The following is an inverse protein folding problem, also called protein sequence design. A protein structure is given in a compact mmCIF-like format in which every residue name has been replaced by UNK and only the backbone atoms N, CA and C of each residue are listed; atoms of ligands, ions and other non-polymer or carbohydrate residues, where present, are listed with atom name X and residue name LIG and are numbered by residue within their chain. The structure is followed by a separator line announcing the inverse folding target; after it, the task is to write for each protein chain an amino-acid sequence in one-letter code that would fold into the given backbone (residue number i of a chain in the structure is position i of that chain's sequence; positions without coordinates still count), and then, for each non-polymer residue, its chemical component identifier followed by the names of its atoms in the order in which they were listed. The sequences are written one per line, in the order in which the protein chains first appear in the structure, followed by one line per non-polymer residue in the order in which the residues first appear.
data_IF_348263834315
#
_entry.id   IF_348263834315
#
_cell.length_a   1.000
_cell.length_b   1.000
_cell.length_c   1.000
_cell.angle_alpha   90.00
_cell.angle_beta   90.00
_cell.angle_gamma   90.00
#
_symmetry.space_group_name_H-M   'P 1'
#
loop_
_entity.id
_entity.type
_entity.pdbx_description
1 polymer ?
#
# COMPACT_ATOMS: atom_id res chain seq x y z
N UNK A 1 17.49 -57.34 -10.33
CA UNK A 1 18.00 -55.39 -10.01
C UNK A 1 16.98 -55.35 -9.41
N UNK A 2 17.89 -54.98 -8.09
CA UNK A 2 16.69 -54.85 -6.82
C UNK A 2 16.97 -53.26 -7.21
N UNK A 3 15.50 -52.40 -7.16
CA UNK A 3 15.71 -50.78 -7.21
C UNK A 3 15.31 -50.88 -5.35
N UNK A 4 17.09 -50.10 -5.21
CA UNK A 4 16.88 -49.76 -3.74
C UNK A 4 15.90 -48.18 -4.24
N UNK A 5 14.95 -48.22 -3.04
CA UNK A 5 14.24 -46.96 -3.34
C UNK A 5 14.92 -46.63 -1.84
N UNK A 6 15.47 -45.58 -2.11
CA UNK A 6 16.32 -44.72 -0.90
C UNK A 6 14.82 -43.92 -0.33
N UNK A 7 14.41 -44.29 1.29
CA UNK A 7 13.67 -43.70 2.09
C UNK A 7 13.88 -42.31 1.37
N UNK A 8 12.16 -41.92 1.02
CA UNK A 8 12.24 -40.04 1.34
C UNK A 8 12.43 -40.31 2.32
N UNK A 9 13.60 -39.09 2.22
CA UNK A 9 13.59 -37.84 3.91
C UNK A 9 12.93 -37.00 3.87
N UNK A 10 11.63 -37.43 4.66
CA UNK A 10 10.89 -36.76 5.48
C UNK A 10 11.76 -35.61 6.22
N UNK A 11 11.95 -34.29 5.29
CA UNK A 11 12.07 -32.98 5.52
C UNK A 11 11.19 -32.79 6.78
N UNK A 12 11.67 -32.33 8.50
CA UNK A 12 11.25 -31.91 8.67
C UNK A 12 9.71 -30.87 8.33
N UNK A 13 8.28 -31.54 8.51
CA UNK A 13 7.71 -30.56 8.30
C UNK A 13 7.44 -28.86 8.70
N UNK A 14 8.08 -28.03 8.37
CA UNK A 14 8.27 -26.49 9.00
C UNK A 14 6.86 -26.03 9.40
N UNK A 15 7.11 -25.81 10.32
CA UNK A 15 5.79 -25.32 10.78
C UNK A 15 6.04 -23.84 10.61
N UNK A 16 4.87 -23.09 10.14
CA UNK A 16 4.87 -21.86 9.10
C UNK A 16 4.01 -20.72 10.79
N UNK A 17 3.67 -21.55 11.54
CA UNK A 17 3.03 -20.53 12.70
C UNK A 17 3.42 -19.73 13.14
N UNK A 18 5.05 -19.78 13.54
CA UNK A 18 5.93 -18.80 14.15
C UNK A 18 6.62 -17.48 12.81
N UNK A 19 6.68 -18.65 12.25
CA UNK A 19 7.16 -17.27 10.72
C UNK A 19 5.93 -15.99 10.53
N UNK A 20 5.04 -17.04 10.34
CA UNK A 20 4.04 -15.71 10.10
C UNK A 20 3.48 -15.00 10.70
N UNK A 21 3.31 -15.60 12.33
CA UNK A 21 3.33 -14.62 13.23
C UNK A 21 3.79 -13.20 13.16
N UNK A 22 5.53 -14.04 13.11
CA UNK A 22 6.78 -12.87 13.04
C UNK A 22 6.96 -11.83 11.86
N UNK A 23 6.53 -12.21 10.72
CA UNK A 23 6.05 -11.14 9.58
C UNK A 23 5.04 -10.36 9.94
N UNK A 24 3.65 -10.84 10.70
CA UNK A 24 3.04 -9.92 10.37
C UNK A 24 2.88 -8.78 11.30
N UNK A 25 4.15 -9.16 12.67
CA UNK A 25 4.37 -8.50 13.86
C UNK A 25 5.27 -7.25 13.26
N UNK A 26 6.20 -7.77 12.64
CA UNK A 26 7.40 -6.80 11.42
C UNK A 26 6.40 -5.91 10.84
N UNK A 27 5.81 -6.21 10.00
CA UNK A 27 5.12 -5.40 8.82
C UNK A 27 3.73 -4.53 9.52
N UNK A 28 3.15 -5.25 11.05
CA UNK A 28 2.90 -4.03 11.21
C UNK A 28 3.70 -2.94 12.21
N UNK A 29 4.69 -3.25 12.73
CA UNK A 29 5.53 -2.52 13.18
C UNK A 29 6.10 -1.14 12.14
N UNK A 30 6.20 -1.99 10.78
CA UNK A 30 6.89 -1.20 9.69
C UNK A 30 6.19 -0.13 9.47
N UNK A 31 4.46 -0.55 9.42
CA UNK A 31 3.64 0.52 8.47
C UNK A 31 2.86 1.24 9.74
N UNK A 32 3.26 1.40 10.88
CA UNK A 32 2.72 2.30 11.96
C UNK A 32 3.48 3.73 11.47
N UNK A 33 2.93 5.15 11.07
CA UNK A 33 3.58 5.78 10.82
C UNK A 33 4.26 6.48 12.10
N UNK A 34 4.06 6.06 13.62
CA UNK A 34 5.13 6.43 14.62
C UNK A 34 6.11 6.00 14.78
N UNK A 35 6.50 4.44 13.84
CA UNK A 35 7.81 3.93 14.16
C UNK A 35 8.70 4.39 13.22
N UNK A 36 9.82 5.07 14.16
CA UNK A 36 11.21 5.06 13.72
C UNK A 36 11.81 4.47 12.57
N UNK A 37 12.27 5.11 11.20
CA UNK A 37 12.54 4.16 10.36
C UNK A 37 11.79 3.39 9.71
N UNK A 38 10.02 3.64 10.08
CA UNK A 38 8.94 2.52 9.44
C UNK A 38 9.02 3.43 7.81
N UNK A 39 7.64 2.79 7.54
CA UNK A 39 7.03 2.93 6.64
C UNK A 39 6.93 4.77 6.01
N UNK A 40 6.61 5.38 6.66
CA UNK A 40 6.67 7.02 6.82
C UNK A 40 7.41 7.33 6.39
N UNK A 41 9.24 6.92 6.36
CA UNK A 41 10.23 7.55 5.48
C UNK A 41 10.35 7.48 3.80
N UNK A 42 9.70 6.16 3.83
CA UNK A 42 9.49 5.33 1.97
C UNK A 42 8.30 6.01 1.44
N UNK A 43 7.31 6.08 2.30
CA UNK A 43 6.41 6.83 1.97
C UNK A 43 6.55 8.61 1.44
N UNK A 44 6.67 9.44 2.72
CA UNK A 44 7.85 10.61 2.35
C UNK A 44 7.98 11.19 0.93
N UNK A 45 9.13 10.01 1.26
CA UNK A 45 10.25 9.66 -0.47
C UNK A 45 8.43 10.06 -1.79
N UNK A 46 8.30 8.80 -1.47
CA UNK A 46 7.28 8.68 -2.87
C UNK A 46 6.50 10.00 -3.31
N UNK A 47 6.02 10.32 -2.06
CA UNK A 47 4.53 11.75 -2.04
C UNK A 47 5.64 12.89 -2.56
N UNK A 48 7.18 13.29 -2.22
CA UNK A 48 7.55 14.30 -2.39
C UNK A 48 7.55 14.22 -4.00
N UNK A 49 8.63 12.76 -4.11
CA UNK A 49 8.82 13.00 -5.88
C UNK A 49 7.61 12.83 -6.76
N UNK A 50 6.25 11.92 -6.01
CA UNK A 50 5.16 12.04 -7.02
C UNK A 50 4.49 13.49 -7.35
N UNK A 51 4.48 14.28 -6.38
CA UNK A 51 3.48 14.84 -5.95
C UNK A 51 4.40 16.13 -6.56
N UNK A 52 6.05 16.33 -6.46
CA UNK A 52 6.83 17.53 -6.79
C UNK A 52 7.30 17.21 -8.85
N UNK A 53 6.87 15.82 -9.40
CA UNK A 53 7.21 16.10 -10.52
C UNK A 53 6.13 15.36 -11.51
N UNK A 54 4.79 15.13 -11.39
CA UNK A 54 3.68 14.81 -11.81
C UNK A 54 3.08 15.52 -12.45
N UNK A 55 2.42 15.45 -13.94
CA UNK A 55 2.07 16.74 -14.46
C UNK A 55 0.16 16.10 -13.49
N UNK A 56 -0.55 18.12 -13.48
CA UNK A 56 -2.00 17.90 -12.98
C UNK A 56 -2.36 17.23 -14.24
N UNK A 57 -3.95 16.40 -13.94
CA UNK A 57 -4.95 16.00 -14.81
C UNK A 57 -5.96 16.59 -14.52
N UNK A 58 -6.55 17.11 -15.62
CA UNK A 58 -7.65 17.45 -15.26
C UNK A 58 -9.01 16.61 -16.12
N UNK A 59 -9.89 16.33 -15.30
CA UNK A 59 -10.90 15.33 -15.49
C UNK A 59 -11.92 15.93 -16.90
N UNK A 60 -11.87 15.12 -18.16
CA UNK A 60 -13.46 16.14 -18.76
C UNK A 60 -14.28 15.04 -18.53
N UNK A 61 -15.28 15.62 -18.67
CA UNK A 61 -16.71 14.55 -18.40
C UNK A 61 -17.21 14.64 -20.44
N UNK A 62 -17.25 13.21 -20.55
CA UNK A 62 -18.07 13.31 -21.80
C UNK A 62 -19.17 12.77 -21.48
N UNK A 63 -21.06 13.31 -21.62
CA UNK A 63 -22.00 12.88 -21.80
C UNK A 63 -22.50 12.50 -22.89
N UNK A 64 -22.59 11.64 -23.19
CA UNK A 64 -23.64 11.04 -24.65
C UNK A 64 -24.89 10.23 -24.08
N UNK A 65 -25.63 10.09 -24.77
CA UNK A 65 -27.13 9.20 -24.89
C UNK A 65 -26.75 7.95 -23.60
N UNK A 66 -26.13 7.48 -24.19
CA UNK A 66 -25.49 5.97 -24.04
C UNK A 66 -24.43 5.50 -22.99
N UNK A 67 -23.41 6.53 -22.71
CA UNK A 67 -22.35 6.49 -22.26
C UNK A 67 -22.11 7.67 -21.29
N UNK A 68 -21.23 7.60 -19.76
CA UNK A 68 -20.84 8.45 -19.08
C UNK A 68 -19.21 8.21 -19.00
N UNK A 69 -18.39 9.05 -19.78
CA UNK A 69 -16.77 8.80 -20.03
C UNK A 69 -16.21 9.69 -19.39
N UNK A 70 -15.26 9.40 -18.82
CA UNK A 70 -14.26 10.28 -18.17
C UNK A 70 -12.51 10.24 -18.48
N UNK A 71 -12.36 11.52 -18.84
CA UNK A 71 -10.50 11.89 -19.71
C UNK A 71 -10.24 12.86 -18.96
N UNK A 72 -9.11 11.85 -18.87
CA UNK A 72 -7.44 12.48 -17.76
C UNK A 72 -7.13 13.59 -19.33
N UNK A 73 -7.13 14.40 -19.04
CA UNK A 73 -6.39 15.69 -19.91
C UNK A 73 -5.39 16.02 -19.31
N UNK A 74 -3.90 15.93 -19.50
CA UNK A 74 -2.70 16.32 -19.22
C UNK A 74 -2.49 18.00 -19.57
N UNK A 75 -2.57 18.50 -18.15
CA UNK A 75 -2.14 19.96 -18.14
C UNK A 75 -0.59 20.28 -18.46
N UNK A 76 -0.62 21.31 -18.33
CA UNK A 76 0.78 22.17 -18.67
C UNK A 76 1.35 22.37 -17.28
N UNK A 77 1.07 22.06 -16.05
CA UNK A 77 1.09 22.66 -14.77
C UNK A 77 1.34 21.09 -13.73
N UNK A 78 2.54 21.46 -13.02
CA UNK A 78 2.42 19.70 -12.09
C UNK A 78 1.71 19.77 -11.25
N UNK A 79 1.61 18.42 -10.08
CA UNK A 79 0.74 18.63 -9.23
C UNK A 79 1.00 19.68 -8.10
N UNK A 80 2.28 20.04 -7.60
CA UNK A 80 2.29 20.55 -6.48
C UNK A 80 2.41 22.17 -7.28
N UNK A 81 1.87 22.59 -8.01
CA UNK A 81 1.63 23.65 -8.50
C UNK A 81 0.06 23.69 -8.45
N UNK A 82 -0.57 23.10 -8.82
CA UNK A 82 -2.32 23.08 -8.85
C UNK A 82 -3.05 22.30 -6.89
N UNK A 83 -2.34 21.48 -6.39
CA UNK A 83 -2.87 20.76 -5.59
C UNK A 83 -1.78 21.28 -4.04
N UNK A 84 -2.11 22.08 -3.05
CA UNK A 84 -1.20 22.81 -2.17
C UNK A 84 -1.00 21.79 -0.99
N UNK A 85 -2.37 20.80 -0.95
CA UNK A 85 -1.72 19.96 0.44
C UNK A 85 -1.98 18.71 0.06
N UNK A 86 -1.82 17.47 0.75
CA UNK A 86 -1.54 16.51 0.56
C UNK A 86 -2.77 15.42 0.28
N UNK A 87 -4.25 16.50 0.73
CA UNK A 87 -5.02 15.29 0.67
C UNK A 87 -5.94 16.22 -0.71
N UNK A 88 -5.61 16.94 -0.99
CA UNK A 88 -5.75 17.62 -2.64
C UNK A 88 -4.71 16.92 -3.84
N UNK A 89 -3.61 16.53 -3.65
CA UNK A 89 -2.89 15.21 -4.03
C UNK A 89 -3.16 14.16 -3.94
N UNK A 90 -3.29 13.33 -3.07
CA UNK A 90 -3.94 11.86 -2.88
C UNK A 90 -5.03 11.52 -3.85
N UNK A 91 -5.91 12.93 -3.72
CA UNK A 91 -7.30 12.73 -4.44
C UNK A 91 -7.11 13.56 -5.95
N UNK A 92 -6.02 13.87 -6.27
CA UNK A 92 -5.87 13.98 -7.48
C UNK A 92 -5.93 13.22 -9.02
N UNK A 93 -6.41 12.88 -10.12
CA UNK A 93 -6.05 12.08 -10.88
C UNK A 93 -4.67 11.79 -11.81
N UNK A 94 -3.88 10.16 -11.09
CA UNK A 94 -2.86 10.03 -11.84
C UNK A 94 -2.85 9.92 -13.15
N UNK A 95 -3.95 10.04 -14.33
CA UNK A 95 -3.79 10.35 -15.37
C UNK A 95 -4.15 8.60 -16.16
N UNK A 96 -4.73 8.00 -15.48
CA UNK A 96 -5.02 6.68 -15.93
C UNK A 96 -6.59 6.14 -15.92
N UNK A 97 -7.07 5.51 -16.96
CA UNK A 97 -8.48 4.72 -16.88
C UNK A 97 -8.71 3.58 -16.01
N UNK A 98 -9.32 3.20 -16.06
CA UNK A 98 -9.81 2.11 -15.31
C UNK A 98 -11.73 2.02 -15.54
N UNK A 99 -12.10 0.88 -15.70
CA UNK A 99 -12.93 0.30 -16.06
C UNK A 99 -13.95 -0.06 -14.90
N UNK A 100 -15.12 0.56 -14.97
CA UNK A 100 -16.37 1.22 -14.22
C UNK A 100 -17.38 -0.26 -14.50
N UNK A 101 -17.23 -1.52 -14.00
CA UNK A 101 -18.27 -3.06 -14.07
C UNK A 101 -19.70 -2.32 -14.13
N UNK A 102 -20.22 -1.19 -13.50
CA UNK A 102 -21.33 -0.69 -13.70
C UNK A 102 -21.76 -0.12 -14.83
N UNK A 103 -22.60 -0.20 -15.50
CA UNK A 103 -22.98 -0.22 -17.10
C UNK A 103 -23.56 1.51 -17.20
N UNK A 104 -23.54 2.44 -16.09
CA UNK A 104 -23.95 3.57 -15.99
C UNK A 104 -23.09 4.51 -15.39
N UNK A 105 -21.24 3.74 -15.22
CA UNK A 105 -20.34 4.45 -14.68
C UNK A 105 -19.39 5.03 -15.88
N UNK A 106 -19.16 3.69 -16.82
CA UNK A 106 -18.70 3.87 -18.02
C UNK A 106 -17.36 3.68 -17.88
N UNK A 107 -16.08 4.61 -18.25
CA UNK A 107 -15.00 4.94 -18.06
C UNK A 107 -14.36 5.98 -17.13
N UNK A 108 -13.90 5.11 -15.93
CA UNK A 108 -13.26 6.55 -14.92
C UNK A 108 -11.88 6.54 -15.10
N UNK A 109 -11.30 7.82 -14.16
CA UNK A 109 -10.10 7.97 -13.94
C UNK A 109 -9.64 7.66 -12.84
N UNK A 110 -8.31 6.80 -12.76
CA UNK A 110 -7.77 6.49 -11.43
C UNK A 110 -7.21 8.12 -10.73
N UNK A 111 -7.22 7.81 -9.41
CA UNK A 111 -6.79 8.99 -8.31
C UNK A 111 -5.13 8.21 -8.27
N UNK A 112 -4.25 9.30 -7.76
CA UNK A 112 -3.05 9.46 -6.61
C UNK A 112 -3.32 7.93 -5.49
N UNK A 113 -4.32 8.11 -4.91
CA UNK A 113 -4.87 7.24 -3.79
C UNK A 113 -5.01 5.59 -4.29
N UNK A 114 -5.26 5.12 -5.65
CA UNK A 114 -5.12 3.74 -6.13
C UNK A 114 -3.19 3.55 -6.07
N UNK A 115 -2.90 4.34 -6.65
CA UNK A 115 -1.07 4.00 -6.77
C UNK A 115 -0.66 3.88 -5.48
N UNK A 116 -0.79 5.00 -4.59
CA UNK A 116 -0.57 4.57 -2.96
C UNK A 116 -1.26 3.44 -2.29
N UNK A 117 -2.11 2.76 -2.93
CA UNK A 117 -2.72 1.00 -2.20
C UNK A 117 -1.35 0.33 -2.65
N UNK A 118 -1.20 0.67 -4.33
CA UNK A 118 -0.21 -0.51 -5.11
C UNK A 118 1.12 -0.35 -4.59
N UNK A 119 1.90 0.68 -4.38
CA UNK A 119 2.88 1.29 -3.78
C UNK A 119 3.15 0.64 -2.18
N UNK A 120 2.33 1.03 -1.48
CA UNK A 120 2.11 -0.11 -0.02
C UNK A 120 2.46 -1.08 0.13
N UNK A 121 1.71 -2.12 -0.87
CA UNK A 121 1.59 -3.17 -1.45
C UNK A 121 2.96 -4.02 -1.32
N UNK A 122 3.45 -3.17 -2.54
CA UNK A 122 5.14 -3.43 -2.91
C UNK A 122 5.91 -2.99 -2.07
N UNK A 123 6.10 -2.07 -1.14
CA UNK A 123 6.19 -1.55 0.05
C UNK A 123 6.63 -2.86 0.83
N UNK A 124 5.62 -3.19 1.28
CA UNK A 124 5.44 -4.34 2.36
C UNK A 124 5.68 -5.81 1.88
N UNK A 125 5.93 -5.85 0.49
CA UNK A 125 6.79 -7.28 0.18
C UNK A 125 8.16 -7.18 -0.36
N UNK A 126 8.70 -5.66 -0.78
CA UNK A 126 10.40 -5.33 -0.46
C UNK A 126 10.70 -5.85 1.31
N UNK A 127 9.83 -4.74 1.80
CA UNK A 127 10.21 -4.94 3.66
C UNK A 127 9.96 -6.63 4.19
N UNK A 128 9.09 -7.19 3.77
CA UNK A 128 8.35 -8.58 4.30
C UNK A 128 9.49 -9.95 3.68
N UNK A 129 10.31 -9.56 2.11
CA UNK A 129 11.41 -10.22 1.80
C UNK A 129 12.32 -10.41 2.51
N UNK A 130 12.64 -9.10 2.35
CA UNK A 130 14.00 -8.90 3.18
C UNK A 130 14.18 -9.11 5.04
N UNK A 131 12.97 -9.11 5.29
CA UNK A 131 12.63 -9.64 6.89
C UNK A 131 13.04 -11.01 6.86
N UNK A 132 12.61 -11.65 5.90
CA UNK A 132 12.07 -13.64 5.84
C UNK A 132 13.58 -13.74 5.64
N UNK A 133 14.45 -13.36 4.20
CA UNK A 133 15.42 -13.82 4.07
C UNK A 133 16.75 -13.63 5.20
N UNK A 134 16.48 -12.46 5.92
CA UNK A 134 17.43 -12.29 7.54
C UNK A 134 17.18 -13.25 8.23
N UNK A 135 15.79 -13.33 8.85
CA UNK A 135 15.42 -13.80 9.74
C UNK A 135 14.89 -15.55 9.23
N UNK A 136 14.92 -16.27 8.46
CA UNK A 136 14.20 -17.66 8.10
C UNK A 136 14.99 -17.86 6.49
N UNK A 137 16.57 -18.08 6.87
CA UNK A 137 17.53 -18.02 5.60
C UNK A 137 17.45 -19.57 4.80
N UNK A 138 15.94 -20.52 5.43
CA UNK A 138 16.01 -21.46 4.72
C UNK A 138 14.81 -22.16 3.93
N UNK A 139 14.11 -20.72 4.05
CA UNK A 139 12.68 -20.82 2.95
C UNK A 139 12.98 -20.01 1.93
N UNK A 140 12.08 -20.64 0.71
CA UNK A 140 12.39 -19.74 -0.38
C UNK A 140 11.58 -18.92 0.22
N UNK A 141 11.65 -17.72 -0.01
CA UNK A 141 11.07 -16.42 0.71
C UNK A 141 9.96 -15.74 -0.62
N UNK A 142 10.13 -16.19 -1.71
CA UNK A 142 9.21 -15.40 -2.85
C UNK A 142 8.67 -16.74 -2.95
N UNK A 143 8.33 -17.51 -2.88
CA UNK A 143 7.81 -19.14 -3.20
C UNK A 143 7.04 -18.80 -1.79
N UNK A 144 7.75 -18.69 -0.45
CA UNK A 144 6.39 -18.53 0.76
C UNK A 144 5.53 -17.08 0.76
N UNK A 145 5.93 -15.96 0.38
CA UNK A 145 5.10 -14.93 -0.14
C UNK A 145 3.89 -14.57 -1.06
N UNK A 146 4.38 -15.53 -2.18
CA UNK A 146 2.89 -16.49 -3.29
C UNK A 146 2.26 -16.95 -2.67
N UNK A 147 2.58 -18.40 -1.66
CA UNK A 147 1.48 -19.01 -1.25
C UNK A 147 0.65 -17.86 0.36
N UNK A 148 1.40 -16.72 0.90
CA UNK A 148 0.31 -16.37 1.69
C UNK A 148 -0.79 -15.71 0.91
N UNK A 149 -0.29 -14.97 -0.14
CA UNK A 149 -1.29 -14.25 -0.88
C UNK A 149 -2.56 -15.12 -1.56
N UNK A 150 -1.83 -16.26 -2.01
CA UNK A 150 -2.70 -17.22 -3.10
C UNK A 150 -3.52 -18.26 -2.12
N UNK A 151 -3.71 -18.10 -0.50
CA UNK A 151 -4.51 -19.21 0.18
C UNK A 151 -3.49 -20.34 0.53
N UNK A 152 -2.48 -20.52 0.24
CA UNK A 152 -1.76 -22.36 -0.03
C UNK A 152 -1.82 -23.09 1.18
N UNK A 153 -2.20 -22.29 2.38
CA UNK A 153 -2.25 -22.94 3.84
C UNK A 153 -3.48 -23.54 4.40
N UNK A 154 -3.31 -24.52 4.91
CA UNK A 154 -3.90 -25.76 5.07
C UNK A 154 -4.55 -26.11 6.55
N UNK A 155 -3.95 -25.55 7.78
CA UNK A 155 -3.81 -25.49 9.24
C UNK A 155 -4.74 -24.74 9.48
N UNK A 156 -5.43 -24.48 10.56
CA UNK A 156 -6.00 -23.27 11.21
C UNK A 156 -5.68 -22.52 11.62
N UNK A 157 -4.85 -22.52 12.30
CA UNK A 157 -4.11 -21.47 12.78
C UNK A 157 -3.31 -20.78 11.93
N UNK A 158 -2.26 -21.39 10.54
CA UNK A 158 -1.95 -20.68 9.54
C UNK A 158 -3.04 -20.21 8.47
N UNK A 159 -4.05 -20.35 8.71
CA UNK A 159 -5.21 -19.80 8.02
C UNK A 159 -5.17 -18.45 8.50
N UNK A 160 -5.88 -18.20 9.39
CA UNK A 160 -5.93 -17.28 10.45
C UNK A 160 -4.99 -16.40 10.89
N UNK A 161 -3.71 -16.70 10.26
CA UNK A 161 -2.68 -15.74 10.41
C UNK A 161 -2.56 -15.02 8.74
N UNK A 162 -2.63 -15.81 7.70
CA UNK A 162 -2.81 -15.38 6.70
C UNK A 162 -4.27 -14.64 6.58
N UNK A 163 -4.80 -14.74 6.71
CA UNK A 163 -6.72 -13.86 6.81
C UNK A 163 -5.74 -12.59 7.16
N UNK A 164 -5.05 -12.44 8.20
CA UNK A 164 -4.61 -11.38 9.02
C UNK A 164 -3.72 -10.38 8.19
N UNK A 165 -2.89 -11.09 7.50
CA UNK A 165 -1.76 -10.64 6.57
C UNK A 165 -2.51 -10.41 5.32
N UNK A 166 -3.39 -10.92 4.97
CA UNK A 166 -4.07 -10.37 3.63
C UNK A 166 -4.80 -9.05 3.94
N UNK A 167 -5.61 -8.92 5.02
CA UNK A 167 -6.08 -8.09 5.42
C UNK A 167 -5.59 -6.58 5.83
N UNK A 168 -3.96 -6.86 6.31
CA UNK A 168 -3.85 -5.63 6.70
C UNK A 168 -3.01 -4.93 5.20
N UNK A 169 -2.37 -6.24 4.42
CA UNK A 169 -1.12 -5.65 3.83
C UNK A 169 -0.95 -6.55 2.31
N UNK A 170 -2.52 -6.73 2.38
CA UNK A 170 -3.22 -7.19 0.81
C UNK A 170 -3.41 -5.93 0.08
N UNK A 171 -3.66 -6.01 -1.49
CA UNK A 171 -4.09 -4.88 -2.00
C UNK A 171 -4.93 -3.61 -1.59
N UNK A 172 -5.69 -4.12 -1.10
CA UNK A 172 -6.42 -2.75 -0.28
C UNK A 172 -5.94 -3.12 1.63
N UNK A 173 -5.35 -3.16 1.86
CA UNK A 173 -4.60 -3.56 3.27
C UNK A 173 -5.05 -2.61 4.10
N UNK A 174 -5.53 -2.28 5.32
CA UNK A 174 -5.78 -1.45 6.11
C UNK A 174 -5.17 -1.48 6.98
N UNK A 175 -3.79 -1.43 6.96
CA UNK A 175 -2.94 -0.75 7.68
C UNK A 175 -2.68 0.48 6.62
N UNK A 176 -2.88 0.87 5.92
CA UNK A 176 -2.50 1.95 4.96
C UNK A 176 -3.65 2.91 5.57
N UNK A 177 -4.39 2.43 6.40
CA UNK A 177 -5.55 3.88 6.81
C UNK A 177 -4.42 5.51 7.64
N UNK A 178 -4.09 4.69 8.16
CA UNK A 178 -3.44 5.83 8.68
C UNK A 178 -2.84 7.10 7.43
N UNK A 179 -2.56 6.75 6.49
CA UNK A 179 -1.64 7.51 4.91
C UNK A 179 -3.18 7.93 4.01
N UNK A 180 -4.17 7.34 4.06
CA UNK A 180 -5.46 7.83 3.49
C UNK A 180 -6.00 9.02 3.84
N UNK A 181 -6.36 9.70 3.33
CA UNK A 181 -7.85 10.91 3.85
C UNK A 181 -8.84 10.75 2.66
N UNK A 182 -9.47 11.55 3.71
CA UNK A 182 -11.24 11.50 2.99
C UNK A 182 -11.27 12.74 2.02
N UNK A 183 -12.03 12.65 1.10
CA UNK A 183 -12.23 13.09 0.42
C UNK A 183 -12.49 14.65 1.07
N UNK A 184 -12.31 15.98 0.23
CA UNK A 184 -12.91 17.30 0.85
C UNK A 184 -14.05 17.86 0.97
N UNK A 185 -14.99 16.46 0.46
CA UNK A 185 -16.32 16.67 0.30
C UNK A 185 -16.92 15.93 1.47
N UNK A 186 -16.26 15.36 2.74
CA UNK A 186 -16.75 15.16 3.91
C UNK A 186 -16.01 15.74 4.71
N UNK A 187 -17.15 16.54 5.53
CA UNK A 187 -16.90 16.89 7.26
C UNK A 187 -16.24 15.69 8.07
N UNK A 188 -15.07 15.73 8.34
CA UNK A 188 -14.66 14.01 9.21
C UNK A 188 -14.44 15.05 10.42
N UNK A 189 -14.72 14.37 11.29
CA UNK A 189 -14.32 14.72 12.95
C UNK A 189 -12.98 14.56 13.31
N UNK A 190 -12.52 13.33 12.55
CA UNK A 190 -10.71 13.31 13.09
C UNK A 190 -10.52 13.52 11.39
N UNK A 191 -9.40 14.51 11.53
CA UNK A 191 -8.73 14.27 10.40
C UNK A 191 -7.27 13.89 9.85
N UNK A 192 -7.42 13.36 8.69
CA UNK A 192 -6.10 12.26 8.43
C UNK A 192 -4.82 13.01 8.72
N UNK A 193 -4.36 12.39 9.77
CA UNK A 193 -2.73 12.67 10.04
C UNK A 193 -2.00 13.54 8.92
N UNK A 194 -1.66 13.36 7.84
CA UNK A 194 -1.38 14.18 6.62
C UNK A 194 -2.07 14.67 6.25
N UNK A 195 -3.59 14.91 6.33
CA UNK A 195 -4.11 15.83 5.45
C UNK A 195 -3.73 17.23 4.65
N UNK A 196 -3.65 18.02 5.98
CA UNK A 196 -3.04 19.19 5.83
C UNK A 196 -1.55 19.23 5.82
N UNK A 197 -0.67 18.40 5.50
CA UNK A 197 0.46 18.66 5.13
C UNK A 197 0.50 19.43 4.10
N UNK A 198 1.83 20.26 3.78
CA UNK A 198 2.44 20.92 2.65
C UNK A 198 3.26 19.60 2.10
N UNK A 199 4.22 19.72 0.45
CA UNK A 199 4.79 19.29 -0.06
C UNK A 199 6.40 19.30 0.81
N UNK A 200 6.53 20.57 1.29
CA UNK A 200 7.80 20.97 2.30
C UNK A 200 8.03 20.08 3.52
N UNK A 201 6.81 19.23 4.19
CA UNK A 201 6.61 18.81 5.25
C UNK A 201 7.07 17.31 5.43
N UNK A 202 6.71 16.76 4.10
CA UNK A 202 7.19 15.56 3.31
C UNK A 202 8.52 15.85 3.05
N UNK A 203 9.14 16.44 2.80
CA UNK A 203 10.40 16.95 2.46
C UNK A 203 11.61 16.49 3.75
N UNK A 204 10.68 17.37 4.93
CA UNK A 204 11.80 17.49 6.41
C UNK A 204 11.39 16.18 6.38
N UNK A 205 9.87 15.31 6.27
CA UNK A 205 10.09 14.11 6.86
C UNK A 205 10.99 12.65 6.44
N UNK A 206 11.57 13.00 5.15
CA UNK A 206 12.29 12.01 5.22
C UNK A 206 13.93 11.86 5.49
N UNK A 207 14.37 12.98 5.99
CA UNK A 207 15.54 12.84 7.20
C UNK A 207 15.19 12.22 8.43
N UNK A 208 16.58 11.53 8.46
CA UNK A 208 17.02 10.21 8.99
C UNK A 208 15.86 10.67 10.69
N UNK A 209 16.53 11.50 11.28
CA UNK A 209 15.76 12.57 12.80
C UNK A 209 15.01 12.30 12.64
N UNK A 210 13.66 12.46 11.57
CA UNK A 210 12.21 12.69 12.07
C UNK A 210 11.54 11.80 12.19
N UNK A 211 10.68 11.76 13.74
CA UNK A 211 9.62 11.44 13.96
C UNK A 211 8.18 11.94 14.13
N UNK A 212 7.30 11.19 14.06
CA UNK A 212 6.13 11.79 13.96
C UNK A 212 5.95 11.65 15.72
N UNK A 213 5.04 12.73 16.46
CA UNK A 213 4.93 12.72 17.70
C UNK A 213 3.04 12.10 17.69
N UNK A 214 3.43 11.24 18.80
CA UNK A 214 1.46 11.11 19.08
C UNK A 214 0.90 12.07 19.58
N UNK A 215 0.05 12.54 19.14
CA UNK A 215 -0.67 13.46 19.81
C UNK A 215 -1.82 13.38 20.21
N UNK A 216 -1.51 12.53 21.69
CA UNK A 216 -2.74 11.74 22.54
C UNK A 216 -3.59 13.06 23.14
N UNK A 217 -4.51 13.11 22.21
CA UNK A 217 -5.68 14.20 22.06
C UNK A 217 -6.91 13.49 23.41
N UNK A 218 -6.52 14.11 24.44
CA UNK A 218 -7.28 13.75 25.89
C UNK A 218 -8.79 14.34 25.60
#
# INVERSE_FOLDING_TARGET
MTLDLAPIQDKPAIDYVPILDSLFNHLLRFSDPFTPNGFLHVFSDWVFEEWSTRPYYRVQRLHSEFELAHFPIRTDYLLKEMQPVYRDFIHSYNGRHHFSPVAVNGTNCETMEKELYDFFHESMRAEGLEYLEIHFPFLDVEDFWDRVFLEEFHEADEILLVDRLCQYFGFYGQALDPYLCDPPEIETLNPSLFADWYLDDFKESTHSNFTLNRIENV
#
